data_IF_566588769114
#
_entry.id   IF_566588769114
#
_cell.length_a   1.000
_cell.length_b   1.000
_cell.length_c   1.000
_cell.angle_alpha   90.00
_cell.angle_beta   90.00
_cell.angle_gamma   90.00
#
_symmetry.space_group_name_H-M   'P 1'
#
loop_
_entity.id
_entity.type
_entity.pdbx_description
1 polymer ?
#
# COMPACT_ATOMS: atom_id res chain seq x y z
N UNK A 1 -0.88 17.74 -4.95
CA UNK A 1 -0.34 16.25 -4.85
C UNK A 1 -0.77 15.29 -4.36
N UNK A 2 -0.32 13.89 -4.89
CA UNK A 2 -1.25 13.00 -5.11
C UNK A 2 -0.25 11.62 -3.82
N UNK A 3 -1.51 10.79 -3.09
CA UNK A 3 -0.78 9.93 -2.65
C UNK A 3 -1.80 8.59 -3.26
N UNK A 4 -1.01 7.21 -3.61
CA UNK A 4 -1.66 6.57 -3.85
C UNK A 4 -1.68 5.29 -2.96
N UNK A 5 -2.50 4.51 -2.33
CA UNK A 5 -2.64 3.07 -1.64
C UNK A 5 -3.02 1.99 -2.02
N UNK A 6 -2.24 1.14 -2.21
CA UNK A 6 -2.20 -0.46 -2.73
C UNK A 6 -2.59 -1.68 -1.08
N UNK A 7 -3.69 -1.92 -1.38
CA UNK A 7 -3.92 -2.96 -0.49
C UNK A 7 -2.94 -4.28 -0.55
N UNK A 8 -3.31 -5.34 0.09
CA UNK A 8 -3.33 -6.35 0.06
C UNK A 8 -3.99 -7.58 -0.80
N UNK A 9 -3.75 -8.41 -0.73
CA UNK A 9 -4.07 -9.76 -1.34
C UNK A 9 -3.60 -10.41 -2.81
N UNK A 10 -1.75 -10.12 -2.22
CA UNK A 10 -1.34 -11.26 -3.62
C UNK A 10 -1.05 -10.77 -5.08
N UNK A 11 -0.96 -11.50 -5.68
CA UNK A 11 -0.60 -11.11 -7.03
C UNK A 11 -2.24 -10.77 -7.85
N UNK A 12 -3.42 -10.93 -7.17
CA UNK A 12 -4.59 -10.35 -7.88
C UNK A 12 -4.24 -8.76 -7.67
N UNK A 13 -3.74 -8.68 -6.01
CA UNK A 13 -3.64 -6.94 -5.81
C UNK A 13 -2.80 -6.34 -6.58
N UNK A 14 -2.09 -7.01 -6.96
CA UNK A 14 -0.63 -6.12 -7.33
C UNK A 14 -1.39 -6.22 -9.18
N UNK A 15 -1.93 -6.94 -9.60
CA UNK A 15 -2.64 -6.63 -11.13
C UNK A 15 -3.66 -6.16 -10.82
N UNK A 16 -4.48 -6.02 -10.26
CA UNK A 16 -5.59 -4.89 -9.95
C UNK A 16 -5.19 -3.94 -9.95
N UNK A 17 -4.29 -3.50 -9.12
CA UNK A 17 -3.45 -2.51 -8.69
C UNK A 17 -2.64 -1.81 -10.07
N UNK A 18 -2.31 -2.79 -10.50
CA UNK A 18 -1.19 -1.99 -12.09
C UNK A 18 -2.01 -1.68 -13.02
N UNK A 19 -3.65 -1.82 -13.13
CA UNK A 19 -4.38 -1.44 -14.08
C UNK A 19 -4.60 -0.16 -13.03
N UNK A 20 -5.02 0.42 -12.03
CA UNK A 20 -5.11 1.72 -11.76
C UNK A 20 -3.97 2.19 -11.61
N UNK A 21 -2.58 2.08 -11.43
CA UNK A 21 -1.51 2.80 -12.03
C UNK A 21 -1.35 2.94 -13.61
N UNK A 22 -1.98 2.06 -14.67
CA UNK A 22 -1.67 2.60 -15.75
C UNK A 22 -2.92 3.20 -16.36
N UNK A 23 -4.25 3.23 -15.84
CA UNK A 23 -5.29 4.60 -15.53
C UNK A 23 -4.61 6.18 -15.24
N UNK A 24 -3.96 5.99 -14.27
CA UNK A 24 -3.24 7.49 -13.22
C UNK A 24 -2.29 7.61 -14.33
N UNK A 25 -1.37 6.92 -15.04
CA UNK A 25 -0.65 7.01 -16.35
C UNK A 25 -0.91 7.66 -17.48
N UNK A 26 -2.56 6.88 -18.07
CA UNK A 26 -2.74 7.68 -19.28
C UNK A 26 -3.65 8.99 -19.20
N UNK A 27 -3.76 9.45 -17.45
CA UNK A 27 -4.36 10.41 -16.97
C UNK A 27 -4.04 12.00 -17.36
N UNK A 28 -3.22 12.50 -18.65
CA UNK A 28 -2.67 13.75 -18.67
C UNK A 28 -3.35 14.59 -18.64
N UNK A 29 -2.18 15.64 -18.70
CA UNK A 29 -3.31 17.65 -18.21
C UNK A 29 -1.75 18.25 -18.02
N UNK A 30 -2.68 19.63 -17.72
CA UNK A 30 -1.63 20.72 -18.16
C UNK A 30 -1.09 21.39 -16.77
N UNK A 31 0.19 21.69 -16.36
CA UNK A 31 0.55 22.14 -15.09
C UNK A 31 1.46 23.12 -15.51
N UNK A 32 1.81 24.59 -15.11
CA UNK A 32 2.55 25.56 -14.82
C UNK A 32 4.09 24.97 -15.35
N UNK A 33 4.12 23.66 -15.38
CA UNK A 33 5.61 23.06 -15.87
C UNK A 33 5.69 22.27 -17.50
N UNK A 34 4.85 22.64 -17.63
CA UNK A 34 3.85 21.43 -18.88
C UNK A 34 3.39 20.47 -18.71
N UNK A 35 3.24 19.68 -19.62
CA UNK A 35 1.87 18.44 -19.71
C UNK A 35 3.07 17.21 -18.54
N UNK A 36 1.92 16.64 -18.32
CA UNK A 36 2.11 15.62 -16.96
C UNK A 36 1.27 14.72 -16.94
N UNK A 37 1.05 13.22 -16.25
CA UNK A 37 0.40 12.38 -15.61
C UNK A 37 -0.27 12.81 -14.52
N UNK A 38 -1.40 12.48 -13.97
CA UNK A 38 -1.53 12.37 -12.49
C UNK A 38 -0.61 11.03 -12.05
N UNK A 39 0.14 10.01 -12.16
CA UNK A 39 0.88 9.42 -11.51
C UNK A 39 2.33 10.12 -11.59
N UNK A 40 2.60 10.76 -12.43
CA UNK A 40 3.58 11.66 -12.59
C UNK A 40 3.77 12.37 -11.09
N UNK A 41 2.43 12.75 -10.68
CA UNK A 41 2.07 13.94 -9.83
C UNK A 41 2.35 13.17 -8.19
N UNK A 42 2.45 11.98 -8.26
CA UNK A 42 1.86 11.31 -6.86
C UNK A 42 3.80 11.37 -6.44
N UNK A 43 3.30 11.38 -5.19
CA UNK A 43 4.28 11.79 -3.88
C UNK A 43 4.55 10.68 -3.71
N UNK A 44 3.59 9.72 -2.82
CA UNK A 44 3.39 9.09 -2.01
C UNK A 44 3.10 7.86 -2.59
N UNK A 45 3.47 6.56 -2.67
CA UNK A 45 3.07 5.59 -2.88
C UNK A 45 3.20 3.86 -1.92
N UNK A 46 1.58 3.71 -1.18
CA UNK A 46 1.47 2.96 -0.01
C UNK A 46 1.40 1.63 -0.40
N UNK A 47 1.59 0.71 -0.08
CA UNK A 47 1.36 -0.94 -0.50
C UNK A 47 1.65 -2.04 1.16
N UNK A 48 0.63 -2.68 1.00
CA UNK A 48 0.21 -3.80 1.90
C UNK A 48 0.63 -5.09 0.84
N UNK A 49 1.31 -6.06 1.46
CA UNK A 49 1.41 -7.31 1.12
C UNK A 49 1.51 -7.71 -0.30
N UNK A 50 0.82 -7.77 -1.11
CA UNK A 50 0.80 -8.01 -2.79
C UNK A 50 1.07 -6.26 -3.37
N UNK A 51 -0.26 -5.80 -2.88
CA UNK A 51 0.04 -4.09 -2.90
C UNK A 51 1.07 -3.63 -2.90
N UNK A 52 2.18 -4.09 -1.46
CA UNK A 52 3.64 -3.80 -1.58
C UNK A 52 4.81 -3.89 -2.46
N UNK A 53 4.51 -4.99 -3.20
CA UNK A 53 5.15 -6.03 -4.35
C UNK A 53 5.25 -4.70 -5.36
N UNK A 54 3.80 -4.29 -6.24
CA UNK A 54 3.52 -3.29 -6.93
C UNK A 54 4.02 -2.38 -6.43
N UNK A 55 3.72 -1.57 -5.04
CA UNK A 55 4.56 -0.22 -5.19
C UNK A 55 5.84 -0.27 -4.96
N UNK A 56 6.85 -1.07 -4.13
CA UNK A 56 7.78 -0.96 -4.45
C UNK A 56 8.86 -1.37 -5.95
N UNK A 57 7.85 -1.93 -6.65
CA UNK A 57 8.65 -2.25 -8.20
C UNK A 57 8.24 -0.51 -8.59
N UNK A 58 7.13 -0.18 -9.01
CA UNK A 58 7.10 1.15 -9.15
C UNK A 58 7.98 2.33 -8.37
N UNK A 59 8.00 2.37 -7.44
CA UNK A 59 9.29 3.09 -6.93
C UNK A 59 10.51 3.11 -6.73
N UNK A 60 10.71 2.05 -6.99
CA UNK A 60 12.35 1.50 -7.49
C UNK A 60 12.85 1.61 -9.36
N UNK A 61 11.69 1.14 -9.87
CA UNK A 61 11.88 1.11 -11.57
C UNK A 61 10.96 2.62 -12.51
N UNK A 62 10.21 2.81 -11.93
CA UNK A 62 9.17 3.91 -12.68
C UNK A 62 8.27 3.02 -13.81
N UNK A 63 8.48 3.69 -14.77
CA UNK A 63 7.47 3.54 -16.42
C UNK A 63 8.33 2.17 -16.29
N UNK A 64 9.09 1.30 -15.79
CA UNK A 64 9.23 -0.21 -16.21
C UNK A 64 8.59 -0.95 -15.63
N UNK A 65 7.64 -0.38 -14.51
CA UNK A 65 6.57 -1.14 -14.19
C UNK A 65 5.08 -1.50 -15.04
N UNK A 66 5.14 -0.36 -16.20
CA UNK A 66 4.18 -1.18 -17.06
C UNK A 66 4.67 -2.12 -18.23
N UNK A 67 6.01 -1.99 -18.21
CA UNK A 67 6.46 -3.54 -19.40
C UNK A 67 7.23 -4.46 -18.90
N UNK A 68 7.42 -4.55 -17.82
CA UNK A 68 8.31 -5.62 -16.85
C UNK A 68 7.38 -6.21 -15.88
N UNK A 69 6.71 -5.66 -15.35
CA UNK A 69 6.15 -5.88 -13.97
C UNK A 69 5.46 -7.59 -14.30
N UNK A 70 4.84 -7.38 -14.77
CA UNK A 70 4.30 -8.43 -15.28
C UNK A 70 5.20 -10.25 -15.51
N UNK A 71 6.26 -9.74 -16.42
CA UNK A 71 7.32 -10.64 -16.93
C UNK A 71 7.88 -10.98 -15.37
N UNK A 72 8.59 -10.12 -14.50
CA UNK A 72 9.13 -10.29 -13.28
C UNK A 72 8.42 -10.83 -12.49
N UNK A 73 7.02 -10.43 -12.36
CA UNK A 73 6.48 -11.25 -11.22
C UNK A 73 5.04 -11.61 -11.39
N UNK A 74 4.15 -11.38 -12.02
CA UNK A 74 2.66 -11.67 -12.51
C UNK A 74 2.57 -12.80 -13.37
N UNK A 75 3.69 -13.08 -14.08
CA UNK A 75 3.68 -14.29 -14.62
C UNK A 75 4.50 -15.03 -14.80
N UNK A 76 5.63 -15.30 -13.26
CA UNK A 76 6.44 -15.93 -13.10
C UNK A 76 5.44 -16.97 -12.12
N UNK A 77 5.99 -19.11 -12.24
CA UNK A 77 5.29 -19.52 -11.63
C UNK A 77 6.17 -19.38 -10.53
N UNK A 78 5.24 -18.38 -9.60
CA UNK A 78 6.02 -18.12 -7.97
C UNK A 78 6.19 -19.20 -6.81
N UNK A 79 5.14 -19.55 -7.03
CA UNK A 79 4.71 -20.76 -6.18
C UNK A 79 5.46 -21.79 -6.17
N UNK A 80 5.52 -22.28 -8.04
CA UNK A 80 6.49 -23.41 -8.14
C UNK A 80 7.79 -23.05 -8.08
N UNK A 81 8.00 -22.00 -7.88
CA UNK A 81 9.44 -21.39 -7.48
C UNK A 81 9.85 -21.13 -5.76
N UNK A 82 8.67 -21.29 -4.86
CA UNK A 82 8.79 -20.88 -3.38
C UNK A 82 9.17 -22.67 -3.28
N UNK A 83 8.30 -23.50 -3.77
CA UNK A 83 7.89 -24.65 -3.79
C UNK A 83 9.61 -25.59 -3.65
N UNK A 84 9.94 -25.02 -4.64
CA UNK A 84 11.44 -25.99 -5.39
C UNK A 84 12.67 -25.68 -4.55
N UNK A 85 12.00 -24.16 -4.10
CA UNK A 85 13.26 -23.23 -3.58
C UNK A 85 13.55 -23.54 -1.97
N UNK A 86 12.40 -23.93 -1.40
CA UNK A 86 11.81 -24.44 0.41
C UNK A 86 12.20 -25.96 0.22
N UNK A 87 11.94 -26.38 -0.99
CA UNK A 87 12.37 -28.13 -1.13
C UNK A 87 13.82 -28.25 -1.28
N UNK A 88 14.59 -26.86 -1.75
CA UNK A 88 16.23 -27.74 -1.74
C UNK A 88 16.46 -27.53 -0.82
N UNK A 89 17.88 -28.52 -0.69
CA UNK A 89 19.00 -28.74 0.37
C UNK A 89 19.38 -27.89 1.57
N UNK A 90 19.81 -26.69 0.39
CA UNK A 90 20.37 -25.74 1.57
C UNK A 90 19.04 -24.84 2.12
N UNK A 91 17.77 -24.72 1.27
CA UNK A 91 16.91 -24.32 2.62
C UNK A 91 16.41 -25.11 3.49
N UNK A 92 15.94 -26.33 3.42
CA UNK A 92 15.80 -27.19 3.91
C UNK A 92 16.62 -27.30 4.96
N UNK A 93 17.83 -27.51 5.25
CA UNK A 93 18.71 -27.54 6.09
C UNK A 93 18.77 -25.51 7.09
N UNK A 94 18.28 -24.91 5.91
CA UNK A 94 18.41 -23.81 6.63
C UNK A 94 17.36 -23.33 7.67
N UNK A 95 16.01 -24.36 6.71
CA UNK A 95 14.62 -24.09 7.80
C UNK A 95 14.80 -24.83 8.75
N UNK A 96 15.82 -25.26 9.40
CA UNK A 96 16.03 -26.46 10.83
C UNK A 96 16.79 -25.27 11.50
N UNK A 97 16.91 -24.04 11.05
CA UNK A 97 17.54 -22.83 11.87
C UNK A 97 16.16 -22.35 12.82
N UNK A 98 16.18 -21.73 14.06
CA UNK A 98 15.30 -21.20 14.27
C UNK A 98 15.29 -19.45 14.14
N UNK A 99 15.85 -18.88 12.94
CA UNK A 99 16.46 -17.93 12.82
C UNK A 99 16.36 -17.57 11.10
N UNK A 100 15.75 -18.92 10.65
CA UNK A 100 15.25 -18.67 8.92
C UNK A 100 14.07 -19.56 8.93
N UNK A 101 13.30 -18.99 8.29
CA UNK A 101 11.82 -19.19 8.11
C UNK A 101 11.31 -19.06 6.96
N UNK A 102 9.89 -19.41 6.28
CA UNK A 102 9.18 -19.69 5.11
C UNK A 102 9.86 -18.31 4.33
N UNK A 103 9.16 -17.10 5.11
CA UNK A 103 9.47 -15.24 4.58
C UNK A 103 10.86 -15.16 4.47
N UNK A 104 11.68 -16.24 4.71
CA UNK A 104 13.34 -15.46 3.96
C UNK A 104 13.30 -16.25 3.00
N UNK A 105 12.85 -17.12 2.27
CA UNK A 105 12.71 -17.95 1.08
C UNK A 105 12.30 -17.41 0.49
N UNK A 106 10.89 -16.40 0.34
CA UNK A 106 10.00 -15.40 0.04
C UNK A 106 11.20 -14.16 -0.27
N UNK A 107 11.81 -13.78 0.56
CA UNK A 107 12.05 -12.65 0.20
C UNK A 107 14.07 -12.48 -0.73
N UNK A 108 14.52 -13.55 -0.27
CA UNK A 108 15.15 -14.02 -1.60
C UNK A 108 15.08 -14.27 -2.93
N UNK A 109 13.46 -14.92 -3.08
CA UNK A 109 13.07 -14.84 -4.60
C UNK A 109 12.60 -13.54 -4.52
N UNK A 110 12.26 -12.66 -4.16
CA UNK A 110 12.06 -11.11 -4.46
C UNK A 110 13.26 -10.43 -4.67
N UNK A 111 14.30 -10.78 -4.37
CA UNK A 111 15.54 -10.23 -4.65
C UNK A 111 15.80 -10.08 -6.50
N UNK A 112 15.48 -11.24 -6.68
CA UNK A 112 15.57 -10.92 -7.90
C UNK A 112 14.56 -10.55 -8.93
N UNK A 113 13.37 -9.82 -8.43
CA UNK A 113 12.54 -8.94 -8.40
C UNK A 113 12.57 -7.61 -8.38
N UNK A 114 13.09 -7.14 -7.23
CA UNK A 114 13.62 -5.63 -6.74
C UNK A 114 15.46 -6.08 -7.00
N UNK A 115 16.03 -6.33 -7.76
CA UNK A 115 17.18 -6.63 -8.13
C UNK A 115 18.36 -5.95 -7.31
N UNK A 116 18.26 -6.41 -6.36
CA UNK A 116 18.65 -6.35 -5.12
C UNK A 116 18.95 -5.12 -4.05
N UNK A 117 17.60 -4.27 -4.78
CA UNK A 117 17.45 -2.64 -4.27
C UNK A 117 17.25 -2.38 -2.66
N UNK A 118 17.63 -1.47 -2.32
CA UNK A 118 18.02 -1.15 -1.12
C UNK A 118 16.83 0.03 -0.91
N UNK A 119 16.58 0.51 0.36
CA UNK A 119 15.80 1.79 0.94
C UNK A 119 16.58 3.00 0.33
N UNK A 120 18.25 2.62 0.92
CA UNK A 120 18.75 4.09 1.00
C UNK A 120 18.90 4.24 -0.92
N UNK A 121 19.21 3.24 -1.88
CA UNK A 121 19.38 3.25 -3.51
C UNK A 121 17.74 3.90 -3.93
N UNK A 122 17.07 3.83 -3.48
CA UNK A 122 15.50 4.07 -3.96
C UNK A 122 15.81 5.84 -3.65
N UNK A 123 16.10 6.14 -2.48
CA UNK A 123 16.22 7.57 -1.84
C UNK A 123 17.17 8.33 -2.85
N UNK A 124 18.93 7.49 -3.18
CA UNK A 124 19.75 8.21 -3.86
C UNK A 124 19.00 8.60 -5.58
N UNK A 125 18.58 7.09 -6.15
CA UNK A 125 18.26 7.02 -7.42
C UNK A 125 16.98 7.87 -7.74
N UNK A 126 15.77 7.48 -7.24
CA UNK A 126 14.66 7.75 -7.69
C UNK A 126 13.89 8.17 -6.08
N UNK A 127 13.93 9.48 -5.51
CA UNK A 127 14.00 9.99 -4.28
C UNK A 127 12.13 10.31 -4.28
N UNK A 128 11.21 9.84 -5.96
CA UNK A 128 9.68 10.28 -5.83
C UNK A 128 9.68 9.10 -6.98
N UNK A 129 8.11 8.50 -6.13
CA UNK A 129 7.26 8.58 -5.17
C UNK A 129 7.78 8.35 -4.01
N UNK A 130 7.72 8.73 -2.96
CA UNK A 130 8.23 8.34 -1.48
C UNK A 130 7.61 6.90 -1.68
N UNK A 131 8.35 5.57 -1.30
CA UNK A 131 7.75 4.52 -1.04
C UNK A 131 7.25 4.30 0.38
N UNK A 132 5.86 3.99 1.05
CA UNK A 132 5.72 3.60 2.56
C UNK A 132 5.14 1.86 1.84
N UNK A 133 6.15 0.81 2.73
CA UNK A 133 5.45 -0.48 3.05
C UNK A 133 5.40 -0.44 4.69
N UNK A 134 4.05 -0.99 4.65
CA UNK A 134 3.73 -1.82 6.31
C UNK A 134 3.18 -3.05 6.35
N UNK A 135 3.55 -3.37 7.29
CA UNK A 135 3.71 -4.91 7.86
C UNK A 135 2.81 -4.51 9.23
N UNK A 136 2.70 -5.50 9.93
CA UNK A 136 2.04 -5.52 11.27
C UNK A 136 2.93 -6.19 12.46
N UNK A 137 3.14 -5.27 13.66
CA UNK A 137 4.07 -5.92 14.78
C UNK A 137 2.57 -6.81 15.18
N UNK A 138 3.09 -8.37 15.61
CA UNK A 138 2.24 -9.31 16.17
C UNK A 138 2.23 -8.81 17.31
N UNK A 139 2.88 -8.22 18.63
CA UNK A 139 3.11 -8.23 19.48
C UNK A 139 1.74 -7.25 20.30
N UNK A 140 1.82 -5.93 19.34
CA UNK A 140 0.95 -4.60 19.55
C UNK A 140 -0.25 -5.01 18.72
N UNK A 141 -0.33 -5.56 17.68
CA UNK A 141 -1.49 -5.38 16.47
C UNK A 141 -1.46 -4.60 15.82
N UNK A 142 -0.17 -3.89 16.35
CA UNK A 142 -0.56 -2.25 15.03
C UNK A 142 0.56 -2.10 13.96
N UNK A 143 0.27 -0.97 12.74
CA UNK A 143 1.32 -1.20 11.63
C UNK A 143 2.58 -1.05 11.68
N UNK A 144 3.37 -1.81 11.81
CA UNK A 144 4.98 -1.21 11.48
C UNK A 144 5.34 -0.66 10.17
N UNK A 145 5.68 -0.05 10.14
CA UNK A 145 6.15 1.41 9.10
C UNK A 145 7.57 0.90 8.50
N UNK A 146 7.77 0.93 7.35
CA UNK A 146 8.93 1.00 6.91
C UNK A 146 9.56 2.23 6.30
N UNK A 147 9.64 3.27 7.36
CA UNK A 147 9.82 4.68 7.36
C UNK A 147 11.08 4.83 8.32
N UNK A 148 11.93 6.24 8.01
CA UNK A 148 13.10 6.68 8.61
C UNK A 148 12.55 7.15 10.15
N UNK A 149 11.24 7.43 10.26
CA UNK A 149 10.74 7.65 11.79
C UNK A 149 10.89 6.53 12.47
N UNK A 150 9.81 5.49 12.20
CA UNK A 150 9.79 4.42 12.31
C UNK A 150 11.07 3.40 13.26
N UNK A 151 11.95 3.16 12.19
CA UNK A 151 13.59 2.91 12.00
C UNK A 151 14.35 3.41 13.41
N UNK A 152 14.23 5.02 13.57
CA UNK A 152 14.78 5.70 14.02
C UNK A 152 14.82 5.66 15.96
N UNK A 153 13.10 4.83 15.99
CA UNK A 153 12.60 4.59 17.56
C UNK A 153 13.19 3.52 17.69
N UNK A 154 13.67 2.34 16.90
CA UNK A 154 14.28 0.91 16.95
C UNK A 154 15.80 1.23 17.16
N UNK A 155 16.68 2.20 16.66
CA UNK A 155 17.86 2.55 16.58
C UNK A 155 18.51 1.54 14.70
N UNK A 156 17.37 0.90 14.63
CA UNK A 156 17.83 0.66 12.98
C UNK A 156 18.10 1.95 11.81
N UNK A 157 19.12 1.15 10.49
CA UNK A 157 19.27 2.11 9.38
C UNK A 157 17.94 1.79 8.50
N UNK A 158 16.84 2.55 8.12
CA UNK A 158 16.33 2.18 7.42
C UNK A 158 17.25 1.70 5.77
N UNK A 159 18.12 2.71 5.70
CA UNK A 159 18.67 2.79 4.57
C UNK A 159 19.40 1.42 3.61
N UNK A 160 19.47 0.80 4.60
CA UNK A 160 20.54 -0.94 4.68
C UNK A 160 19.63 -1.62 4.18
N UNK A 161 18.07 -1.55 4.25
CA UNK A 161 17.11 -2.07 4.26
C UNK A 161 17.01 -3.08 2.58
N UNK A 162 16.81 -4.21 2.31
CA UNK A 162 16.42 -4.38 1.05
C UNK A 162 15.10 -4.80 0.95
N UNK A 163 14.46 -3.83 -0.35
CA UNK A 163 13.46 -4.19 -0.65
C UNK A 163 12.62 -5.02 -0.76
N UNK A 164 13.19 -5.97 -0.81
CA UNK A 164 12.72 -7.61 -1.09
C UNK A 164 12.33 -7.70 0.54
N UNK A 165 13.21 -7.81 1.68
CA UNK A 165 13.01 -7.94 3.12
C UNK A 165 11.83 -6.98 3.17
N UNK A 166 11.41 -5.87 3.13
CA UNK A 166 10.27 -5.31 3.70
C UNK A 166 8.98 -5.62 3.33
N UNK A 167 8.80 -6.07 1.67
CA UNK A 167 8.04 -6.22 0.70
C UNK A 167 7.26 -8.09 1.62
N UNK A 168 8.31 -8.79 2.02
CA UNK A 168 8.24 -9.93 2.35
C UNK A 168 7.81 -9.71 3.42
N UNK A 169 7.99 -9.18 4.61
CA UNK A 169 7.86 -8.88 5.66
C UNK A 169 6.15 -8.43 6.15
N UNK A 170 5.95 -7.58 4.94
CA UNK A 170 4.56 -7.28 4.52
C UNK A 170 3.47 -8.46 4.22
N UNK A 171 4.39 -8.90 3.25
CA UNK A 171 3.53 -10.14 2.35
C UNK A 171 3.39 -11.40 3.66
N UNK A 172 3.81 -11.50 4.87
CA UNK A 172 4.07 -12.81 6.06
C UNK A 172 2.97 -13.15 6.27
N UNK A 173 2.18 -13.87 5.58
CA UNK A 173 0.53 -14.24 6.17
C UNK A 173 0.41 -15.28 6.83
N UNK A 174 0.24 -14.69 8.41
CA UNK A 174 -0.01 -15.88 9.61
C UNK A 174 -0.32 -17.46 8.96
N UNK A 175 0.91 -18.35 9.31
CA UNK A 175 0.58 -19.60 9.34
C UNK A 175 0.75 -20.60 7.89
N UNK A 176 0.78 -19.58 6.82
CA UNK A 176 1.36 -19.54 5.75
C UNK A 176 3.11 -19.52 5.68
N UNK A 177 2.93 -18.40 6.36
CA UNK A 177 4.28 -17.62 6.00
C UNK A 177 5.15 -17.39 7.65
N UNK A 178 6.34 -17.41 7.38
CA UNK A 178 6.28 -17.34 9.05
C UNK A 178 6.80 -16.07 9.44
N UNK A 179 6.79 -15.45 10.68
CA UNK A 179 6.73 -14.07 11.13
C UNK A 179 8.33 -13.63 10.55
N UNK A 180 8.60 -12.00 10.72
CA UNK A 180 10.20 -12.17 10.39
C UNK A 180 10.40 -10.89 11.63
N UNK A 181 11.55 -11.27 11.71
CA UNK A 181 12.05 -10.79 13.23
C UNK A 181 12.99 -9.42 13.14
N UNK A 182 12.75 -8.32 13.38
CA UNK A 182 13.79 -7.44 13.74
C UNK A 182 14.01 -7.20 14.95
N UNK A 183 15.22 -7.02 14.57
CA UNK A 183 16.50 -6.73 16.36
C UNK A 183 15.72 -5.13 16.92
N UNK A 184 15.49 -4.91 17.72
CA UNK A 184 15.27 -3.83 18.43
C UNK A 184 16.31 -3.37 18.99
N UNK A 185 17.15 -1.92 18.60
CA UNK A 185 18.44 -1.73 19.36
C UNK A 185 17.22 0.06 20.05
N UNK A 186 16.88 0.33 20.12
CA UNK A 186 16.08 1.40 20.90
C UNK A 186 16.54 1.92 21.78
N UNK A 187 16.62 2.80 22.47
CA UNK A 187 17.35 3.23 23.72
C UNK A 187 18.78 3.28 23.49
N UNK A 188 19.65 2.57 22.72
CA UNK A 188 21.03 3.03 22.39
C UNK A 188 21.70 3.85 21.42
N UNK A 189 20.45 4.82 20.95
CA UNK A 189 21.09 6.03 20.37
C UNK A 189 20.38 7.21 20.78
N UNK A 190 20.77 8.15 19.99
CA UNK A 190 20.03 9.39 20.34
C UNK A 190 18.99 10.24 19.20
N UNK A 191 18.96 9.60 18.56
CA UNK A 191 17.83 9.52 16.70
C UNK A 191 16.85 10.28 17.07
N UNK A 192 16.31 8.73 18.28
CA UNK A 192 14.96 8.88 18.95
C UNK A 192 14.23 9.66 19.61
N UNK A 193 15.20 10.64 20.13
CA UNK A 193 15.19 11.46 21.30
C UNK A 193 14.62 12.75 20.52
N UNK A 194 15.19 12.93 19.48
CA UNK A 194 14.67 13.93 18.43
C UNK A 194 13.03 13.75 17.82
N UNK A 195 12.83 12.92 17.82
CA UNK A 195 11.30 12.68 17.09
C UNK A 195 10.16 12.96 18.70
N UNK A 196 10.65 12.63 19.84
CA UNK A 196 9.24 13.74 20.99
C UNK A 196 8.90 15.36 20.35
N UNK A 197 10.10 16.10 19.98
CA UNK A 197 9.93 17.35 20.50
C UNK A 197 8.88 18.25 19.53
N UNK A 198 7.62 17.87 19.11
CA UNK A 198 6.74 18.04 18.62
C UNK A 198 5.28 17.95 18.63
N UNK A 199 4.95 16.80 18.72
CA UNK A 199 3.51 16.35 18.90
C UNK A 199 3.09 16.53 20.55
N UNK A 200 1.70 17.37 20.82
CA UNK A 200 1.05 17.88 22.20
C UNK A 200 0.20 16.68 22.27
N UNK A 201 0.72 16.05 23.05
CA UNK A 201 0.20 14.51 23.22
C UNK A 201 -1.20 14.97 23.78
N UNK A 202 -1.81 16.40 24.39
CA UNK A 202 -2.82 16.50 24.76
C UNK A 202 -3.78 16.33 23.58
N UNK A 203 -3.48 17.26 22.36
CA UNK A 203 -4.13 17.33 21.39
C UNK A 203 -5.02 16.34 21.06
N UNK A 204 -5.36 15.37 21.15
CA UNK A 204 -6.33 14.30 21.01
C UNK A 204 -5.81 12.64 21.28
N UNK A 205 -6.45 11.82 20.65
CA UNK A 205 -6.50 10.06 21.27
C UNK A 205 -5.67 10.02 20.60
N UNK A 206 -5.48 9.95 19.03
CA UNK A 206 -4.53 9.46 17.94
C UNK A 206 -3.26 9.60 18.75
N UNK A 207 -3.20 11.28 19.26
CA UNK A 207 -1.85 11.66 19.32
C UNK A 207 -0.95 10.58 20.73
N UNK A 208 -2.01 10.31 21.49
CA UNK A 208 -1.51 9.56 22.54
C UNK A 208 -1.84 8.05 22.84
N UNK A 209 -2.44 8.22 21.62
CA UNK A 209 -1.99 6.32 21.02
C UNK A 209 -0.56 6.32 20.19
N UNK A 210 -0.36 7.11 19.34
CA UNK A 210 1.36 7.01 18.56
C UNK A 210 1.97 7.29 19.36
N UNK A 211 2.31 7.71 20.39
CA UNK A 211 3.36 8.18 21.19
C UNK A 211 3.45 6.92 22.16
N UNK A 212 2.43 6.19 22.77
CA UNK A 212 2.55 4.96 23.60
C UNK A 212 2.99 3.65 22.62
N UNK A 213 2.92 3.92 21.11
CA UNK A 213 3.33 2.97 19.94
C UNK A 213 4.85 3.65 20.32
N UNK A 214 5.25 4.30 20.24
CA UNK A 214 6.87 4.82 20.00
C UNK A 214 7.38 4.87 21.41
N UNK A 215 7.10 5.17 22.37
CA UNK A 215 7.55 4.46 23.71
C UNK A 215 7.94 3.24 23.70
N UNK A 216 6.92 2.51 23.23
CA UNK A 216 6.98 1.00 23.31
C UNK A 216 8.61 0.14 22.27
N UNK A 217 8.73 1.03 21.26
CA UNK A 217 9.69 0.57 20.08
C UNK A 217 11.36 1.27 20.90
N UNK A 218 11.07 2.06 21.61
CA UNK A 218 12.15 2.33 22.37
C UNK A 218 12.87 1.67 23.71
N UNK A 219 11.73 0.80 24.09
CA UNK A 219 12.26 -0.21 25.14
C UNK A 219 13.14 -1.20 24.85
N UNK A 220 13.80 -1.31 24.39
CA UNK A 220 14.55 -2.27 23.90
C UNK A 220 15.04 -3.54 24.79
N UNK A 221 15.04 -2.72 25.96
CA UNK A 221 15.42 -3.79 27.14
C UNK A 221 14.44 -4.86 27.37
N UNK A 222 12.60 -4.43 27.32
CA UNK A 222 11.69 -5.29 27.51
C UNK A 222 10.88 -5.67 26.20
N UNK A 223 11.48 -5.07 25.43
CA UNK A 223 11.39 -5.53 23.36
C UNK A 223 12.68 -5.65 23.01
N UNK A 224 13.28 -7.00 22.94
CA UNK A 224 14.88 -6.62 22.18
C UNK A 224 14.19 -7.29 20.39
N UNK A 225 13.06 -7.96 20.31
CA UNK A 225 13.02 -8.34 18.82
C UNK A 225 11.60 -7.68 18.58
N UNK A 226 11.37 -7.51 17.51
CA UNK A 226 9.83 -6.89 16.59
C UNK A 226 9.44 -8.35 15.86
N UNK A 227 8.52 -8.94 15.93
CA UNK A 227 8.16 -9.45 15.13
C UNK A 227 6.93 -9.51 14.02
N UNK A 228 7.07 -9.40 12.65
CA UNK A 228 6.56 -8.74 12.27
C UNK A 228 6.01 -9.74 11.08
N UNK A 229 4.47 -9.70 11.22
CA UNK A 229 3.48 -10.33 10.06
C UNK A 229 2.83 -9.53 8.77
N UNK A 230 2.05 -10.22 8.07
CA UNK A 230 1.59 -9.62 7.06
C UNK A 230 0.39 -8.30 7.28
N UNK A 231 1.19 -7.24 6.60
CA UNK A 231 0.39 -5.94 6.70
C UNK A 231 -1.25 -5.93 7.03
N UNK A 232 -1.80 -6.68 6.16
CA UNK A 232 -3.00 -7.13 6.03
C UNK A 232 -3.86 -7.40 7.17
N UNK A 233 -3.23 -7.92 8.10
CA UNK A 233 -3.48 -7.83 9.01
C UNK A 233 -4.08 -6.85 10.37
N UNK A 234 -3.12 -5.59 10.33
CA UNK A 234 -4.18 -4.67 11.04
C UNK A 234 -4.19 -3.75 9.86
N UNK A 235 -3.56 -3.33 9.17
CA UNK A 235 -4.43 -2.23 7.92
C UNK A 235 -4.11 -2.44 6.36
N UNK A 236 -5.03 -3.71 6.04
CA UNK A 236 -5.10 -4.26 4.33
C UNK A 236 -5.03 -2.70 3.37
N UNK A 237 -5.15 -1.77 4.12
CA UNK A 237 -5.57 -0.50 2.69
C UNK A 237 -4.25 0.43 3.25
N UNK A 238 -3.24 0.52 3.39
CA UNK A 238 -1.99 0.72 4.05
C UNK A 238 -2.34 2.40 4.43
N UNK A 239 -3.35 2.73 4.73
CA UNK A 239 -3.86 4.21 4.82
C UNK A 239 -3.91 4.68 6.43
N UNK A 240 -4.48 3.42 7.53
CA UNK A 240 -4.58 4.00 8.82
C UNK A 240 -3.33 4.72 9.04
N UNK A 241 -2.15 4.25 9.18
CA UNK A 241 -0.98 4.87 9.48
C UNK A 241 -1.00 6.48 8.93
N UNK A 242 -1.26 7.21 7.81
CA UNK A 242 -1.79 8.24 7.38
C UNK A 242 -2.21 8.81 8.31
N UNK A 243 -3.68 8.20 8.23
CA UNK A 243 -4.82 8.95 8.99
C UNK A 243 -4.43 9.49 10.14
N UNK A 244 -4.19 8.49 11.00
CA UNK A 244 -3.19 8.43 12.94
C UNK A 244 -2.68 9.58 12.81
N UNK A 245 -1.30 10.07 11.78
CA UNK A 245 -0.64 10.81 11.70
C UNK A 245 -1.23 12.21 11.54
N UNK A 246 -2.15 12.27 10.31
CA UNK A 246 -2.34 13.38 9.88
C UNK A 246 -3.59 14.09 11.17
N UNK A 247 -3.93 13.22 12.06
CA UNK A 247 -5.47 13.20 13.02
C UNK A 247 -4.40 14.11 14.02
N UNK A 248 -3.24 13.26 14.40
CA UNK A 248 -2.37 13.73 15.29
C UNK A 248 -1.90 14.99 15.26
N UNK A 249 -1.50 15.61 13.88
CA UNK A 249 -0.59 16.79 13.95
C UNK A 249 -2.16 17.97 13.96
N UNK A 250 -3.12 17.79 14.03
CA UNK A 250 -4.67 17.81 14.34
C UNK A 250 -5.09 19.09 13.49
N UNK A 251 -4.52 19.43 12.45
CA UNK A 251 -4.96 20.21 11.48
C UNK A 251 -4.26 19.94 10.21
N UNK A 252 -4.83 20.28 8.94
CA UNK A 252 -4.28 20.42 7.70
C UNK A 252 -3.03 21.70 7.81
N UNK A 253 -2.90 22.83 8.21
CA UNK A 253 -2.37 23.83 8.28
C UNK A 253 -1.15 23.61 8.87
N UNK A 254 -1.23 22.77 9.99
CA UNK A 254 0.44 21.81 10.82
C UNK A 254 0.74 20.75 9.40
N UNK A 255 0.17 19.47 8.97
CA UNK A 255 0.33 18.97 7.97
C UNK A 255 0.86 18.95 6.82
N UNK A 256 0.76 20.87 6.06
CA UNK A 256 1.37 21.31 5.03
C UNK A 256 2.03 22.24 5.54
N UNK A 257 2.13 23.03 6.65
CA UNK A 257 3.08 24.49 7.06
C UNK A 257 4.03 24.63 6.84
N UNK A 258 5.12 23.48 6.56
CA UNK A 258 6.18 23.94 5.61
C UNK A 258 6.43 23.85 3.77
N UNK A 259 5.13 23.84 3.79
CA UNK A 259 4.95 24.48 1.87
C UNK A 259 4.95 25.82 1.85
N UNK A 260 5.35 26.26 0.81
CA UNK A 260 5.18 28.06 0.63
C UNK A 260 3.78 28.25 0.49
N UNK A 261 3.72 29.60 1.25
CA UNK A 261 2.19 30.12 0.88
C UNK A 261 1.27 29.79 -0.83
N UNK A 262 0.16 29.47 -0.58
CA UNK A 262 -0.80 29.38 -1.99
C UNK A 262 -0.31 28.63 -2.75
N UNK A 263 0.51 27.16 -2.19
CA UNK A 263 1.47 25.99 -3.51
C UNK A 263 0.50 25.39 -3.57
N UNK A 264 -0.15 24.68 -2.73
CA UNK A 264 -1.44 24.16 -2.48
C UNK A 264 -2.39 23.81 -3.24
N UNK A 265 -3.00 23.67 -4.24
CA UNK A 265 -3.80 23.86 -5.47
C UNK A 265 -5.07 22.05 -5.08
N UNK A 266 -4.18 21.35 -5.02
CA UNK A 266 -4.78 19.60 -5.11
C UNK A 266 -4.09 19.08 -3.95
N UNK A 267 -4.92 18.27 -3.20
CA UNK A 267 -4.34 16.82 -2.25
C UNK A 267 -5.25 15.83 -3.02
N UNK A 268 -4.81 14.85 -3.28
CA UNK A 268 -5.32 13.87 -4.31
C UNK A 268 -5.10 12.12 -2.99
N UNK A 269 -6.01 11.61 -2.63
CA UNK A 269 -5.64 9.97 -1.71
C UNK A 269 -6.64 9.12 -2.67
N UNK A 270 -5.63 8.56 -3.40
CA UNK A 270 -6.41 7.04 -3.83
C UNK A 270 -5.96 6.09 -3.11
N UNK A 271 -7.10 5.44 -3.37
CA UNK A 271 -7.23 4.22 -1.81
C UNK A 271 -7.70 2.77 -2.75
N UNK A 272 -7.03 1.51 -3.31
CA UNK A 272 -6.98 0.56 -4.38
C UNK A 272 -7.25 -0.34 -3.26
N UNK A 273 -8.49 -0.66 -3.18
CA UNK A 273 -9.01 -2.07 -2.28
C UNK A 273 -9.18 -3.37 -3.36
N UNK A 274 -8.43 -4.43 -3.23
CA UNK A 274 -8.71 -5.37 -4.11
C UNK A 274 -8.49 -6.69 -3.30
N UNK A 275 -9.03 -6.92 -2.31
CA UNK A 275 -9.77 -7.38 -1.06
C UNK A 275 -10.73 -8.19 -1.69
N UNK A 276 -10.85 -9.73 -1.28
CA UNK A 276 -12.20 -10.71 -1.58
C UNK A 276 -13.22 -10.41 -1.49
N UNK A 277 -14.42 -10.76 -1.62
CA UNK A 277 -15.27 -10.88 -1.17
C UNK A 277 -15.13 -12.14 0.30
N UNK A 278 -15.72 -11.84 1.10
CA UNK A 278 -15.70 -13.23 2.51
C UNK A 278 -16.71 -14.28 1.91
N UNK A 279 -16.61 -15.26 0.78
CA UNK A 279 -16.96 -16.09 0.16
C UNK A 279 -16.23 -17.16 1.21
N UNK A 280 -16.88 -17.50 2.66
CA UNK A 280 -16.86 -18.61 3.26
C UNK A 280 -18.32 -18.90 3.55
N UNK A 281 -19.09 -19.87 2.56
CA UNK A 281 -20.69 -20.28 3.37
C UNK A 281 -20.57 -21.04 4.77
N UNK A 282 -19.58 -20.41 5.63
CA UNK A 282 -19.73 -21.25 6.57
C UNK A 282 -20.96 -20.78 7.60
N UNK A 283 -21.67 -19.89 7.14
CA UNK A 283 -23.15 -19.45 7.58
C UNK A 283 -24.00 -20.44 7.05
N UNK A 284 -23.59 -21.04 5.78
CA UNK A 284 -24.41 -21.64 5.21
C UNK A 284 -25.15 -23.20 5.18
N UNK A 285 -23.92 -23.42 6.27
CA UNK A 285 -23.99 -24.67 6.76
C UNK A 285 -24.06 -24.93 8.50
N UNK A 286 -24.55 -25.84 8.93
CA UNK A 286 -25.13 -25.84 10.65
C UNK A 286 -23.61 -27.15 10.73
N UNK A 287 -22.67 -27.45 9.88
CA UNK A 287 -21.55 -28.30 10.52
C UNK A 287 -20.65 -27.17 10.85
N UNK A 288 -19.88 -27.90 11.70
CA UNK A 288 -18.53 -27.40 12.33
C UNK A 288 -17.56 -27.41 11.29
N UNK A 289 -16.52 -25.80 11.58
CA UNK A 289 -16.07 -25.28 10.29
C UNK A 289 -14.80 -26.19 10.84
N UNK A 290 -13.95 -26.89 9.61
CA UNK A 290 -12.61 -26.89 9.56
C UNK A 290 -11.70 -25.92 10.46
N UNK A 291 -10.37 -26.71 10.83
CA UNK A 291 -9.19 -25.65 11.33
C UNK A 291 -9.23 -24.94 10.14
N UNK A 292 -8.67 -24.90 8.78
CA UNK A 292 -8.39 -24.26 7.52
C UNK A 292 -9.46 -23.77 7.41
N UNK A 293 -10.54 -23.36 7.27
CA UNK A 293 -11.67 -22.39 7.41
C UNK A 293 -11.86 -21.28 8.61
N UNK A 294 -11.53 -22.27 9.97
CA UNK A 294 -11.02 -20.99 10.83
C UNK A 294 -10.14 -20.05 10.43
N UNK A 295 -8.98 -20.46 10.14
CA UNK A 295 -8.29 -19.73 10.27
C UNK A 295 -8.03 -18.91 8.36
N UNK A 296 -8.62 -19.60 7.93
CA UNK A 296 -9.10 -18.44 6.65
C UNK A 296 -9.96 -17.10 7.31
N UNK A 297 -11.02 -17.48 8.19
CA UNK A 297 -11.79 -15.85 8.48
C UNK A 297 -11.74 -15.16 9.08
N UNK A 298 -10.73 -16.08 10.35
CA UNK A 298 -9.63 -14.88 10.96
C UNK A 298 -8.93 -14.02 10.02
N UNK A 299 -8.19 -14.92 9.38
CA UNK A 299 -6.77 -13.86 9.00
C UNK A 299 -8.09 -12.82 7.80
N UNK A 300 -8.41 -13.34 7.18
CA UNK A 300 -9.33 -12.55 6.02
C UNK A 300 -10.48 -12.00 5.74
N UNK A 301 -11.57 -12.70 6.67
CA UNK A 301 -12.54 -12.32 7.27
C UNK A 301 -12.55 -11.14 8.32
N UNK A 302 -11.52 -11.15 8.92
CA UNK A 302 -11.55 -10.23 10.12
C UNK A 302 -11.12 -9.08 9.39
N UNK A 303 -9.39 -9.14 8.22
CA UNK A 303 -8.95 -8.08 7.75
C UNK A 303 -10.31 -7.38 6.77
N UNK A 304 -11.48 -7.51 6.04
CA UNK A 304 -11.86 -7.39 5.36
C UNK A 304 -12.97 -6.29 6.48
N UNK A 305 -13.31 -6.81 7.79
CA UNK A 305 -14.32 -6.18 8.50
C UNK A 305 -13.33 -4.53 8.81
N UNK A 306 -11.78 -5.12 9.10
CA UNK A 306 -11.26 -3.66 9.45
C UNK A 306 -10.57 -2.81 8.73
N UNK A 307 -10.74 -3.37 6.80
CA UNK A 307 -10.71 -2.66 5.98
C UNK A 307 -12.24 -1.54 5.79
N UNK A 308 -13.36 -2.22 6.03
CA UNK A 308 -14.41 -1.41 6.16
C UNK A 308 -14.85 -0.40 6.97
N UNK A 309 -14.01 -0.51 8.60
CA UNK A 309 -13.82 -0.31 9.50
C UNK A 309 -12.75 1.70 8.97
N UNK A 310 -11.49 0.93 8.38
CA UNK A 310 -10.38 2.08 7.70
C UNK A 310 -11.14 2.96 6.71
N UNK A 311 -11.96 2.33 5.56
CA UNK A 311 -12.52 3.30 5.03
C UNK A 311 -13.61 4.35 5.42
N UNK A 312 -14.15 3.85 6.33
CA UNK A 312 -15.22 4.55 6.91
C UNK A 312 -14.44 6.13 7.71
N UNK A 313 -13.67 5.76 8.79
CA UNK A 313 -12.70 6.71 9.25
C UNK A 313 -11.86 7.08 8.07
N UNK A 314 -11.88 6.85 7.64
CA UNK A 314 -11.19 7.73 6.36
C UNK A 314 -11.76 8.96 5.76
N UNK A 315 -13.30 8.38 5.19
CA UNK A 315 -14.53 9.09 4.58
C UNK A 315 -14.64 10.07 5.77
N UNK A 316 -14.46 9.83 7.06
CA UNK A 316 -15.09 10.52 8.17
C UNK A 316 -14.04 11.77 8.63
N UNK A 317 -12.60 11.39 8.35
CA UNK A 317 -11.40 12.11 8.53
C UNK A 317 -11.17 13.01 7.29
N UNK A 318 -11.59 12.99 5.77
CA UNK A 318 -11.66 13.38 4.86
C UNK A 318 -12.91 14.28 4.56
N UNK A 319 -13.93 14.03 5.41
CA UNK A 319 -14.62 15.02 5.35
C UNK A 319 -14.79 16.36 6.48
N UNK A 320 -13.82 16.13 7.40
CA UNK A 320 -13.31 17.14 8.65
C UNK A 320 -11.95 18.01 8.33
N UNK A 321 -11.47 17.12 7.09
CA UNK A 321 -10.47 17.92 6.37
C UNK A 321 -10.66 18.94 5.54
N UNK A 322 -11.92 18.30 4.72
CA UNK A 322 -12.00 19.43 3.76
C UNK A 322 -12.80 20.64 4.40
N UNK A 323 -13.25 20.60 5.33
CA UNK A 323 -13.95 21.61 6.25
C UNK A 323 -12.81 22.33 6.43
N UNK A 324 -11.75 22.07 7.04
CA UNK A 324 -10.69 22.47 7.41
C UNK A 324 -10.05 23.10 6.32
N UNK A 325 -10.03 22.25 5.11
CA UNK A 325 -9.23 23.42 3.77
C UNK A 325 -10.22 24.56 3.78
N UNK A 326 -11.65 24.54 3.45
CA UNK A 326 -12.15 25.36 3.02
C UNK A 326 -12.06 26.68 3.74
N UNK A 327 -11.77 26.52 5.24
CA UNK A 327 -11.98 27.55 6.46
C UNK A 327 -10.07 28.36 5.79
N UNK A 328 -9.26 27.31 5.46
CA UNK A 328 -7.84 27.71 5.72
C UNK A 328 -7.16 28.06 4.32
N UNK A 329 -8.28 28.02 3.09
CA UNK A 329 -7.39 28.33 1.74
C UNK A 329 -7.68 29.92 1.43
N UNK A 330 -6.88 30.25 0.78
CA UNK A 330 -7.04 31.79 0.33
C UNK A 330 -6.79 32.58 1.45
N UNK A 331 -6.53 32.44 2.77
CA UNK A 331 -6.17 33.16 3.64
C UNK A 331 -4.41 33.32 3.58
N UNK A 332 -4.34 35.10 4.00
CA UNK A 332 -2.76 35.25 4.09
C UNK A 332 -1.45 34.14 4.58
N UNK A 333 -0.49 33.66 4.19
CA UNK A 333 0.22 32.67 4.75
C UNK A 333 -0.37 31.41 4.65
N UNK A 334 -0.98 31.57 4.67
CA UNK A 334 -1.82 29.70 4.19
C UNK A 334 -1.32 29.41 3.16
N UNK A 335 -0.60 27.83 3.42
CA UNK A 335 -0.15 26.97 1.81
C UNK A 335 -1.04 26.55 1.23
N UNK A 336 -2.63 26.68 1.14
CA UNK A 336 -3.42 26.62 0.45
C UNK A 336 -3.98 27.57 -0.48
N UNK A 337 -3.90 27.37 -1.79
CA UNK A 337 -4.19 28.25 -2.28
C UNK A 337 -6.13 28.34 -2.93
N UNK A 338 -6.29 29.47 -3.31
CA UNK A 338 -7.99 29.93 -2.98
C UNK A 338 -8.64 29.26 -3.94
N UNK A 339 -8.32 27.89 -4.56
CA UNK A 339 -8.31 26.87 -5.60
C UNK A 339 -8.57 25.87 -5.24
N UNK A 340 -7.53 25.50 -3.74
CA UNK A 340 -7.64 24.29 -3.11
C UNK A 340 -8.60 23.47 -3.07
N UNK A 341 -8.58 22.36 -3.37
CA UNK A 341 -9.61 21.27 -3.44
C UNK A 341 -8.76 19.75 -3.13
N UNK A 342 -9.53 19.15 -2.06
CA UNK A 342 -9.56 17.67 -1.88
C UNK A 342 -10.20 16.60 -2.39
N UNK A 343 -9.64 15.68 -3.05
CA UNK A 343 -9.95 14.52 -3.71
C UNK A 343 -9.81 12.71 -2.50
N UNK A 344 -11.59 12.05 -2.18
CA UNK A 344 -11.06 10.93 -2.02
C UNK A 344 -11.41 9.90 -3.00
N UNK A 345 -10.29 9.68 -3.89
CA UNK A 345 -10.58 8.33 -4.72
C UNK A 345 -10.74 6.58 -4.58
N UNK A 346 -11.64 6.22 -3.66
CA UNK A 346 -11.67 5.12 -3.35
C UNK A 346 -12.00 4.58 -4.71
N UNK A 347 -11.17 2.94 -5.16
CA UNK A 347 -11.33 2.27 -5.88
C UNK A 347 -11.16 1.13 -5.46
N UNK A 348 -12.49 -0.13 -5.93
CA UNK A 348 -12.65 -1.41 -4.82
C UNK A 348 -12.76 -2.26 -6.24
N UNK A 349 -12.47 -4.03 -6.17
CA UNK A 349 -12.72 -4.54 -7.07
C UNK A 349 -14.40 -4.56 -6.68
N UNK A 350 -15.16 -4.58 -5.57
CA UNK A 350 -16.60 -4.36 -5.29
C UNK A 350 -17.25 -3.93 -6.00
N UNK A 351 -17.18 -1.90 -6.76
CA UNK A 351 -17.58 -1.63 -6.56
C UNK A 351 -17.52 -1.85 -8.60
N UNK A 352 -17.35 -2.46 -9.03
CA UNK A 352 -17.64 -3.10 -10.48
C UNK A 352 -18.67 -3.57 -10.82
N UNK A 353 -19.36 -2.40 -11.86
CA UNK A 353 -20.87 -2.36 -12.25
C UNK A 353 -21.28 -4.25 -13.03
N UNK A 354 -20.25 -4.64 -13.28
CA UNK A 354 -20.55 -6.34 -13.85
C UNK A 354 -20.49 -6.95 -12.89
N UNK A 355 -21.72 -7.35 -12.42
CA UNK A 355 -21.81 -8.60 -11.84
C UNK A 355 -21.47 -10.16 -11.77
N UNK A 356 -21.00 -10.38 -13.02
CA UNK A 356 -20.74 -11.78 -13.74
C UNK A 356 -18.96 -11.61 -13.11
N UNK A 357 -18.35 -10.58 -13.96
CA UNK A 357 -17.04 -9.77 -13.94
C UNK A 357 -16.22 -9.83 -12.61
N UNK A 358 -17.23 -9.07 -12.00
CA UNK A 358 -16.97 -9.09 -10.25
C UNK A 358 -16.74 -10.44 -9.33
N UNK A 359 -18.06 -11.06 -9.28
CA UNK A 359 -17.98 -12.33 -8.46
C UNK A 359 -16.49 -13.54 -9.35
N UNK A 360 -16.49 -13.29 -10.77
CA UNK A 360 -15.26 -14.45 -11.12
C UNK A 360 -13.91 -13.62 -10.71
N UNK A 361 -13.40 -11.97 -10.57
CA UNK A 361 -12.47 -11.82 -9.67
C UNK A 361 -12.35 -11.85 -8.38
N UNK A 362 -13.44 -11.69 -7.96
CA UNK A 362 -13.56 -11.40 -6.45
C UNK A 362 -12.97 -13.18 -5.73
N UNK A 363 -13.51 -14.09 -6.55
CA UNK A 363 -13.38 -15.89 -6.47
C UNK A 363 -11.42 -15.98 -6.58
N UNK A 364 -11.00 -15.24 -7.15
CA UNK A 364 -9.86 -15.14 -7.65
C UNK A 364 -8.87 -14.98 -6.09
N UNK A 365 -7.89 -16.53 -6.04
CA UNK A 365 -7.55 -16.64 -4.59
C UNK A 365 -6.13 -15.95 -4.10
N UNK A 366 -6.11 -15.09 -3.23
CA UNK A 366 -5.12 -14.56 -2.60
C UNK A 366 -4.11 -15.69 -2.54
N UNK A 367 -3.17 -15.08 -3.61
CA UNK A 367 -1.68 -16.04 -4.15
C UNK A 367 -0.56 -14.93 -4.60
N UNK A 368 0.55 -15.68 -4.62
CA UNK A 368 1.83 -15.29 -5.22
C UNK A 368 1.93 -15.55 -6.21
N UNK A 369 0.48 -16.45 -7.17
CA UNK A 369 0.36 -17.01 -8.51
C UNK A 369 -0.97 -17.22 -8.94
N UNK A 370 -1.35 -16.08 -10.29
CA UNK A 370 -2.62 -16.50 -10.20
C UNK A 370 -2.49 -16.72 -11.85
N UNK A 371 -3.75 -17.46 -12.78
CA UNK A 371 -4.03 -17.34 -13.75
C UNK A 371 -3.60 -16.59 -14.91
N UNK A 372 -2.69 -15.97 -15.78
CA UNK A 372 -2.38 -15.37 -17.26
C UNK A 372 -3.89 -14.24 -17.37
N UNK A 373 -4.37 -15.26 -17.53
CA UNK A 373 -6.22 -14.76 -18.09
C UNK A 373 -6.48 -14.14 -17.18
N UNK A 374 -6.38 -14.04 -15.76
CA UNK A 374 -7.13 -13.42 -14.68
C UNK A 374 -6.01 -12.26 -14.12
N UNK A 375 -4.89 -12.41 -14.44
CA UNK A 375 -4.01 -11.14 -14.53
C UNK A 375 -4.48 -10.00 -15.55
N UNK A 376 -4.89 -10.49 -16.70
CA UNK A 376 -5.03 -9.26 -17.65
C UNK A 376 -6.35 -8.87 -17.03
N UNK A 377 -7.53 -9.43 -16.79
CA UNK A 377 -8.99 -9.59 -16.50
C UNK A 377 -9.03 -8.49 -15.36
N UNK A 378 -7.81 -8.48 -14.39
CA UNK A 378 -7.80 -7.64 -13.07
C UNK A 378 -7.18 -6.24 -13.21
N UNK A 379 -6.40 -6.08 -14.21
CA UNK A 379 -5.69 -5.17 -15.01
C UNK A 379 -6.62 -4.78 -15.97
N UNK A 380 -7.82 -4.88 -16.47
CA UNK A 380 -8.58 -4.25 -17.37
C UNK A 380 -9.78 -3.78 -15.95
N UNK A 381 -10.01 -4.51 -15.10
CA UNK A 381 -10.71 -4.21 -13.73
C UNK A 381 -10.71 -2.44 -13.08
N UNK A 382 -9.30 -3.28 -12.86
CA UNK A 382 -8.66 -1.96 -12.21
C UNK A 382 -9.01 -0.58 -13.08
N UNK A 383 -8.61 -0.50 -14.48
CA UNK A 383 -8.58 0.60 -15.21
C UNK A 383 -9.74 1.26 -15.18
N UNK A 384 -11.22 0.05 -15.19
CA UNK A 384 -11.90 0.23 -15.54
C UNK A 384 -12.69 0.94 -14.04
N UNK A 385 -12.52 0.57 -13.06
CA UNK A 385 -12.64 0.89 -11.93
C UNK A 385 -12.65 2.17 -11.56
N UNK A 386 -11.62 2.53 -11.78
CA UNK A 386 -10.93 3.98 -11.52
C UNK A 386 -11.58 4.73 -12.65
N UNK A 387 -11.54 4.39 -13.84
CA UNK A 387 -12.48 5.41 -14.87
C UNK A 387 -13.72 5.81 -14.69
N UNK A 388 -14.67 5.16 -14.27
CA UNK A 388 -15.37 5.12 -13.95
C UNK A 388 -16.23 5.93 -13.22
N UNK A 389 -14.84 5.95 -11.54
CA UNK A 389 -15.33 6.72 -10.47
C UNK A 389 -15.70 7.60 -10.51
N UNK A 390 -16.96 8.27 -9.91
CA UNK A 390 -17.14 9.29 -9.75
C UNK A 390 -16.50 10.58 -9.36
N UNK A 391 -15.82 10.13 -8.71
CA UNK A 391 -14.45 11.34 -7.29
C UNK A 391 -13.64 11.39 -8.49
N UNK A 392 -13.05 10.21 -9.04
CA UNK A 392 -11.90 10.36 -10.02
C UNK A 392 -12.48 11.22 -11.70
N UNK A 393 -13.52 11.53 -11.65
CA UNK A 393 -14.36 12.06 -12.98
C UNK A 393 -13.81 13.71 -12.48
N UNK A 394 -14.37 13.71 -11.14
CA UNK A 394 -14.80 15.23 -10.77
C UNK A 394 -13.15 15.82 -10.53
N UNK A 395 -11.88 14.81 -10.29
CA UNK A 395 -10.65 15.34 -10.45
C UNK A 395 -10.37 15.68 -11.47
N UNK A 396 -10.82 14.84 -12.73
CA UNK A 396 -10.18 14.86 -14.23
C UNK A 396 -10.52 16.35 -14.91
N UNK A 397 -12.29 16.46 -14.39
CA UNK A 397 -12.54 17.45 -14.88
C UNK A 397 -12.08 18.85 -13.81
N UNK A 398 -11.57 18.73 -13.02
CA UNK A 398 -11.00 20.38 -12.13
C UNK A 398 -9.72 20.25 -12.74
N UNK A 399 -8.96 19.16 -13.34
CA UNK A 399 -7.59 19.31 -13.94
C UNK A 399 -7.78 20.02 -15.44
N UNK A 400 -8.68 19.79 -15.95
CA UNK A 400 -8.91 19.40 -17.43
C UNK A 400 -8.42 18.91 -17.97
N UNK A 401 -8.58 17.66 -17.85
CA UNK A 401 -7.25 16.46 -18.12
C UNK A 401 -8.44 16.27 -19.21
N UNK A 402 -7.96 15.51 -20.22
CA UNK A 402 -8.42 15.33 -21.66
C UNK A 402 -8.47 13.23 -21.57
N UNK A 403 -9.13 12.96 -21.88
CA UNK A 403 -9.25 11.13 -22.54
C UNK A 403 -8.87 10.74 -23.62
N UNK A 404 -7.99 10.29 -24.07
CA UNK A 404 -7.53 8.92 -24.89
C UNK A 404 -8.99 8.02 -25.08
N UNK A 405 -9.79 8.71 -26.05
CA UNK A 405 -10.60 7.70 -26.56
C UNK A 405 -9.78 6.81 -27.25
N UNK A 406 -10.00 5.46 -27.08
CA UNK A 406 -9.64 4.09 -27.42
C UNK A 406 -10.07 4.29 -28.91
N UNK A 407 -9.30 4.49 -30.00
CA UNK A 407 -9.79 4.57 -31.73
C UNK A 407 -10.10 2.87 -31.86
N UNK A 408 -11.43 3.14 -32.50
CA UNK A 408 -12.19 1.55 -32.82
C UNK A 408 -10.40 1.00 -33.77
N UNK A 409 -10.55 -0.40 -33.44
CA UNK A 409 -9.10 -1.41 -34.39
C UNK A 409 -10.56 -1.63 -35.17
N UNK A 410 -9.95 -1.36 -36.31
CA UNK A 410 -10.00 -2.05 -37.62
C UNK A 410 -8.99 -1.36 -38.68
N UNK A 411 -8.67 -2.11 -39.31
CA UNK A 411 -8.68 -2.20 -40.97
C UNK A 411 -8.87 -3.43 -41.46
N UNK A 412 -10.09 -3.37 -42.40
CA UNK A 412 -10.97 -4.40 -43.04
C UNK A 412 -9.66 -5.36 -43.81
N UNK A 413 -9.99 -6.64 -43.84
CA UNK A 413 -9.62 -7.34 -44.38
C UNK A 413 -10.17 -7.20 -46.07
N UNK A 414 -9.20 -6.83 -46.66
CA UNK A 414 -9.26 -6.49 -47.91
C UNK A 414 -8.47 -8.15 -48.82
N UNK A 415 -9.44 -9.47 -49.45
CA UNK A 415 -9.23 -10.18 -49.71
C UNK A 415 -9.43 -9.89 -51.62
N UNK A 416 -8.19 -10.36 -52.57
CA UNK A 416 -9.58 -10.65 -53.90
C UNK A 416 -9.07 -12.23 -53.64
#
# INVERSE_FOLDING_TARGET
MAAVTLSGGGARAAAFGLGVLQELKATRFETQRGETTLLDEVGLVSGVSGGSILAAYYAAFGDEVFTRFEHDFLLVNFQSGLIRQALSPASTYRLTSPWWGRTQVLANQLESVFRGTTFGDLRERRPWPRLLVTATDLTTGVPFEFTPEQFALICSDLESVPLSFAVAASSAVPILLSPVTVRNYGGTCTQAQGLDMGMPLERNFSARVLHRIAQSYRNAKERPYIHLVDGGVADNLGVRGLMNHTIASGSLSDTFGTMPPSSVHKIVLVTVNSERGVATGIDDSDRVPSTGQVVNTLIFGAGSRFSEETTEMVKDAMQRLEGELREARGRAGSPFAADAELYLVNVSLHDLEDSGMRQLLMDVPTAFEILPAHTHDLEAAGRLALRENPEFQRLRRSLGAQSMATGPASPGVDTP
#
